data_IF_273036657485
#
_entry.id   IF_273036657485
#
_cell.length_a   1.000
_cell.length_b   1.000
_cell.length_c   1.000
_cell.angle_alpha   90.00
_cell.angle_beta   90.00
_cell.angle_gamma   90.00
#
_symmetry.space_group_name_H-M   'P 1'
#
loop_
_entity.id
_entity.type
_entity.pdbx_description
1 polymer ?
#
# COMPACT_ATOMS: atom_id res chain seq x y z
N UNK A 1 -19.94 -10.41 -19.22
CA UNK A 1 -20.02 -9.33 -18.42
C UNK A 1 -20.05 -10.52 -17.05
N UNK A 2 -21.38 -10.87 -17.27
CA UNK A 2 -21.18 -11.78 -15.55
C UNK A 2 -19.58 -13.34 -15.16
N UNK A 3 -19.67 -13.92 -15.99
CA UNK A 3 -18.68 -14.51 -16.11
C UNK A 3 -17.08 -13.74 -15.91
N UNK A 4 -16.71 -12.56 -16.53
CA UNK A 4 -15.61 -12.13 -16.11
C UNK A 4 -15.90 -11.59 -14.88
N UNK A 5 -16.72 -11.06 -14.02
CA UNK A 5 -17.10 -10.65 -12.58
C UNK A 5 -16.34 -11.57 -11.98
N UNK A 6 -17.20 -12.87 -12.11
CA UNK A 6 -17.44 -14.11 -11.47
C UNK A 6 -15.58 -14.77 -11.04
N UNK A 7 -14.88 -14.47 -12.50
CA UNK A 7 -13.35 -14.72 -12.45
C UNK A 7 -12.53 -13.52 -11.85
N UNK A 8 -12.87 -12.37 -11.92
CA UNK A 8 -12.33 -11.27 -11.45
C UNK A 8 -12.31 -11.48 -9.63
N UNK A 9 -13.76 -12.03 -9.47
CA UNK A 9 -13.94 -11.59 -8.01
C UNK A 9 -13.39 -13.16 -7.09
N UNK A 10 -13.00 -14.32 -8.18
CA UNK A 10 -12.43 -15.79 -7.77
C UNK A 10 -10.65 -14.86 -7.55
N UNK A 11 -10.33 -14.63 -8.32
CA UNK A 11 -9.15 -13.92 -8.20
C UNK A 11 -8.48 -13.12 -7.36
N UNK A 12 -9.33 -12.22 -7.36
CA UNK A 12 -9.15 -10.96 -6.37
C UNK A 12 -9.14 -11.72 -4.33
N UNK A 13 -9.99 -12.70 -4.23
CA UNK A 13 -10.33 -13.79 -3.35
C UNK A 13 -8.91 -14.62 -2.75
N UNK A 14 -8.59 -15.11 -3.86
CA UNK A 14 -7.50 -16.08 -3.73
C UNK A 14 -6.47 -15.26 -3.77
N UNK A 15 -6.24 -14.45 -5.01
CA UNK A 15 -4.54 -14.02 -4.93
C UNK A 15 -4.48 -12.76 -3.90
N UNK A 16 -5.54 -12.39 -3.77
CA UNK A 16 -5.13 -11.37 -2.42
C UNK A 16 -5.32 -11.42 -1.53
N UNK A 17 -7.02 -11.63 -0.86
CA UNK A 17 -7.11 -12.27 0.54
C UNK A 17 -6.59 -13.78 0.50
N UNK A 18 -6.57 -14.61 0.53
CA UNK A 18 -6.16 -15.92 1.24
C UNK A 18 -4.58 -15.53 0.93
N UNK A 19 -4.27 -15.47 -0.08
CA UNK A 19 -2.83 -15.23 -0.01
C UNK A 19 -2.18 -14.44 1.04
N UNK A 20 -2.68 -13.08 1.17
CA UNK A 20 -1.93 -12.27 2.39
C UNK A 20 -2.62 -12.34 4.17
N UNK A 21 -3.76 -13.15 3.83
CA UNK A 21 -4.13 -13.99 5.48
C UNK A 21 -2.86 -15.12 5.40
N UNK A 22 -2.26 -15.70 4.32
CA UNK A 22 -1.79 -17.05 4.77
C UNK A 22 -0.24 -16.13 5.19
N UNK A 23 0.15 -15.28 3.80
CA UNK A 23 1.33 -14.48 4.19
C UNK A 23 1.57 -13.99 5.68
N UNK A 24 0.57 -13.61 6.18
CA UNK A 24 0.58 -12.30 7.82
C UNK A 24 0.60 -13.85 9.01
N UNK A 25 -0.34 -14.88 8.26
CA UNK A 25 -0.39 -15.60 9.86
C UNK A 25 1.38 -16.63 10.19
N UNK A 26 1.72 -17.15 7.96
CA UNK A 26 3.11 -17.72 8.52
C UNK A 26 3.95 -16.68 8.95
N UNK A 27 4.20 -15.63 8.81
CA UNK A 27 5.11 -14.51 9.20
C UNK A 27 4.78 -14.28 10.59
N UNK A 28 3.74 -13.76 10.88
CA UNK A 28 3.56 -13.66 12.69
C UNK A 28 4.33 -14.92 13.27
N UNK A 29 3.70 -16.06 12.96
CA UNK A 29 3.80 -17.71 13.77
C UNK A 29 5.79 -17.33 13.77
N UNK A 30 6.45 -17.03 12.54
CA UNK A 30 7.81 -16.83 12.38
C UNK A 30 8.53 -15.93 13.99
N UNK A 31 8.31 -14.55 13.19
CA UNK A 31 8.32 -13.68 14.13
C UNK A 31 8.19 -13.99 15.83
N UNK A 32 7.18 -14.73 16.18
CA UNK A 32 6.72 -14.88 17.47
C UNK A 32 7.81 -16.34 17.49
N UNK A 33 8.01 -17.50 17.07
CA UNK A 33 9.27 -18.74 16.87
C UNK A 33 10.72 -18.27 17.40
N UNK A 34 10.88 -16.60 16.71
CA UNK A 34 12.15 -16.46 16.80
C UNK A 34 12.25 -15.53 17.90
N UNK A 35 11.14 -14.14 17.55
CA UNK A 35 11.95 -13.02 18.35
C UNK A 35 11.02 -12.87 19.85
N UNK A 36 9.98 -13.72 20.01
CA UNK A 36 9.30 -13.93 21.01
C UNK A 36 9.72 -13.75 22.50
N UNK A 37 10.19 -12.57 23.36
CA UNK A 37 10.75 -12.63 24.25
C UNK A 37 12.05 -12.11 24.26
N UNK A 38 12.47 -11.34 23.30
CA UNK A 38 13.72 -10.25 22.78
C UNK A 38 13.57 -9.20 22.80
N UNK A 39 14.11 -7.96 23.50
CA UNK A 39 14.22 -7.18 23.24
C UNK A 39 14.69 -6.34 21.95
N UNK A 40 13.92 -6.34 20.76
CA UNK A 40 14.43 -6.14 19.66
C UNK A 40 13.68 -4.87 19.45
N UNK A 41 14.32 -3.78 18.80
CA UNK A 41 14.19 -2.75 18.67
C UNK A 41 12.82 -2.68 17.79
N UNK A 42 11.81 -2.04 17.73
CA UNK A 42 10.57 -1.45 16.73
C UNK A 42 11.20 -0.91 15.21
N UNK A 43 12.23 -1.68 14.84
CA UNK A 43 12.42 -0.86 13.08
C UNK A 43 13.21 -2.52 12.35
N UNK A 44 13.56 -2.07 11.24
CA UNK A 44 13.66 -3.24 10.23
C UNK A 44 14.38 -3.94 10.77
N UNK A 45 15.51 -3.76 12.07
CA UNK A 45 17.24 -4.52 12.61
C UNK A 45 15.99 -6.00 13.00
N UNK A 46 14.66 -6.26 13.18
CA UNK A 46 14.34 -7.28 13.86
C UNK A 46 14.42 -8.55 12.48
N UNK A 47 14.16 -8.29 11.39
CA UNK A 47 14.02 -9.04 10.02
C UNK A 47 15.96 -9.65 10.32
N UNK A 48 16.68 -8.67 10.65
CA UNK A 48 17.87 -9.22 10.74
C UNK A 48 18.28 -9.92 11.65
N UNK A 49 17.35 -10.04 12.95
CA UNK A 49 17.59 -10.87 13.91
C UNK A 49 16.58 -12.14 13.81
N UNK A 50 15.85 -11.89 13.26
CA UNK A 50 14.82 -13.43 12.97
C UNK A 50 16.01 -14.14 11.55
N UNK A 51 17.03 -13.67 10.75
CA UNK A 51 17.33 -14.24 9.58
C UNK A 51 18.76 -14.98 10.65
N UNK A 52 19.52 -13.98 11.27
CA UNK A 52 20.29 -14.76 12.89
C UNK A 52 19.75 -16.15 13.02
N UNK A 53 18.84 -16.01 13.98
CA UNK A 53 17.94 -17.12 14.97
C UNK A 53 17.78 -18.26 13.58
N UNK A 54 17.34 -17.92 12.30
CA UNK A 54 17.10 -18.95 11.61
C UNK A 54 18.30 -19.39 10.86
N UNK A 55 19.78 -18.91 10.94
CA UNK A 55 21.06 -19.32 10.20
C UNK A 55 21.35 -19.99 11.94
N UNK A 56 21.58 -19.92 12.75
CA UNK A 56 21.66 -20.63 13.99
C UNK A 56 21.24 -21.99 13.95
N UNK A 57 19.83 -22.27 13.76
CA UNK A 57 19.21 -23.35 13.16
C UNK A 57 19.65 -24.16 12.27
N UNK A 58 19.82 -24.01 10.84
CA UNK A 58 19.92 -24.61 9.76
C UNK A 58 21.01 -23.86 8.60
N UNK A 59 21.88 -22.98 9.48
CA UNK A 59 23.01 -22.46 8.75
C UNK A 59 22.61 -21.69 7.40
N UNK A 60 22.01 -21.67 6.41
CA UNK A 60 21.93 -21.03 5.45
C UNK A 60 20.50 -21.14 5.19
N UNK A 61 19.15 -20.91 5.84
CA UNK A 61 17.87 -20.59 5.29
C UNK A 61 17.80 -18.84 6.02
N UNK A 62 18.51 -18.06 6.96
CA UNK A 62 18.53 -17.48 7.53
C UNK A 62 18.75 -16.29 6.17
N UNK A 63 20.12 -16.31 5.73
CA UNK A 63 20.39 -15.69 4.20
C UNK A 63 19.73 -15.88 3.20
N UNK A 64 18.94 -17.19 3.11
CA UNK A 64 17.36 -16.89 1.93
C UNK A 64 16.42 -16.47 2.35
N UNK A 65 16.17 -16.33 3.47
CA UNK A 65 15.54 -15.11 3.97
C UNK A 65 15.74 -13.38 3.76
N UNK A 66 16.69 -13.43 3.85
CA UNK A 66 17.06 -12.16 3.74
C UNK A 66 17.04 -11.69 2.00
N UNK A 67 17.74 -12.36 1.24
CA UNK A 67 17.87 -12.34 -0.20
C UNK A 67 16.07 -12.57 -0.62
N UNK A 68 15.25 -12.75 -0.22
CA UNK A 68 13.93 -13.32 -0.79
C UNK A 68 13.25 -11.99 -0.03
N UNK A 69 13.36 -11.33 1.02
CA UNK A 69 13.11 -10.41 1.82
C UNK A 69 13.15 -8.91 1.24
N UNK A 70 14.35 -8.86 0.92
CA UNK A 70 14.82 -7.86 0.16
C UNK A 70 14.21 -7.46 -1.44
N UNK A 71 14.17 -8.87 -1.57
CA UNK A 71 13.62 -8.58 -3.78
C UNK A 71 12.56 -8.27 -3.78
N UNK A 72 11.71 -9.29 -2.25
CA UNK A 72 10.35 -9.38 -2.95
C UNK A 72 9.95 -7.69 -2.02
N UNK A 73 10.49 -6.97 -1.13
CA UNK A 73 10.01 -5.13 -1.15
C UNK A 73 10.83 -4.38 -1.98
N UNK A 74 11.98 -4.90 -2.38
CA UNK A 74 12.20 -3.73 -3.89
C UNK A 74 11.24 -4.09 -5.03
N UNK A 75 10.77 -5.49 -5.39
CA UNK A 75 9.91 -5.19 -6.00
C UNK A 75 8.71 -4.97 -6.53
N UNK A 76 8.07 -4.57 -4.91
CA UNK A 76 6.80 -3.91 -4.09
C UNK A 76 7.22 -2.42 -4.68
N UNK A 77 8.28 -1.90 -3.94
CA UNK A 77 8.59 -0.45 -4.14
C UNK A 77 8.81 -0.13 -5.47
N UNK A 78 8.90 -0.97 -6.67
CA UNK A 78 8.97 -0.66 -8.39
C UNK A 78 7.76 -1.04 -8.75
N UNK A 79 7.11 -1.65 -8.29
CA UNK A 79 5.81 -1.69 -8.90
C UNK A 79 4.90 -0.46 -8.37
N UNK A 80 5.42 -0.31 -7.41
CA UNK A 80 4.18 1.40 -6.90
C UNK A 80 4.95 2.28 -7.95
N UNK A 81 6.57 2.42 -8.20
CA UNK A 81 6.33 3.39 -8.89
C UNK A 81 6.37 3.49 -10.26
N UNK A 82 6.37 2.55 -10.65
CA UNK A 82 5.40 2.21 -11.97
C UNK A 82 4.22 2.32 -12.33
N UNK A 83 2.81 1.66 -11.38
CA UNK A 83 2.17 2.27 -11.52
C UNK A 83 1.82 4.00 -10.87
N UNK A 84 2.65 4.38 -10.35
CA UNK A 84 2.47 5.53 -9.72
C UNK A 84 2.82 6.48 -11.29
N UNK A 85 3.90 6.24 -11.50
CA UNK A 85 4.40 7.07 -13.16
C UNK A 85 3.48 6.99 -14.34
N UNK A 86 2.84 5.79 -14.45
CA UNK A 86 2.01 5.66 -15.53
C UNK A 86 0.43 6.58 -14.97
N UNK A 87 -0.12 6.32 -14.10
CA UNK A 87 -1.19 7.13 -13.34
C UNK A 87 -0.82 8.91 -13.67
N UNK A 88 0.25 8.79 -13.03
CA UNK A 88 0.70 10.92 -12.87
C UNK A 88 0.58 11.08 -14.51
N UNK A 89 1.75 10.14 -15.15
CA UNK A 89 1.81 10.52 -16.90
C UNK A 89 0.43 10.71 -17.45
N UNK A 90 -0.40 10.28 -17.36
CA UNK A 90 -1.64 9.76 -17.70
C UNK A 90 -2.63 10.99 -18.04
N UNK A 91 -2.68 11.14 -16.34
CA UNK A 91 -3.14 12.21 -15.60
C UNK A 91 -2.91 13.93 -16.32
N UNK A 92 -1.57 13.51 -16.23
CA UNK A 92 -0.78 15.15 -16.67
C UNK A 92 -1.37 15.62 -17.78
N UNK A 93 -1.05 14.26 -19.06
CA UNK A 93 -1.05 14.65 -20.42
C UNK A 93 -2.66 14.80 -20.62
N UNK A 94 -3.34 13.96 -20.38
CA UNK A 94 -4.92 14.42 -20.34
C UNK A 94 -5.37 15.49 -20.08
N UNK A 95 -4.98 15.93 -18.99
CA UNK A 95 -5.78 16.84 -18.25
C UNK A 95 -4.93 18.11 -18.32
N UNK A 96 -3.61 18.30 -18.43
CA UNK A 96 -3.32 19.80 -18.73
C UNK A 96 -2.50 19.84 -19.96
N UNK A 97 -1.98 18.83 -19.99
CA UNK A 97 -0.49 18.56 -21.42
C UNK A 97 -1.71 18.32 -23.05
N UNK A 98 -2.60 17.82 -23.10
CA UNK A 98 -3.63 17.50 -24.36
C UNK A 98 -3.04 18.23 -25.05
N UNK A 99 -3.03 19.50 -25.53
CA UNK A 99 -2.94 20.30 -26.77
C UNK A 99 -1.03 19.98 -26.84
N UNK A 100 0.12 19.60 -26.15
CA UNK A 100 1.43 19.81 -26.39
C UNK A 100 1.95 18.76 -26.72
N UNK A 101 2.28 18.81 -27.85
CA UNK A 101 2.99 18.39 -29.09
C UNK A 101 4.65 17.77 -28.43
N UNK A 102 5.45 18.26 -27.12
CA UNK A 102 6.50 18.71 -27.18
C UNK A 102 6.65 17.57 -25.71
N UNK A 103 5.58 17.20 -25.40
CA UNK A 103 5.49 16.46 -24.11
C UNK A 103 5.11 14.87 -24.71
N UNK A 104 5.79 13.90 -25.17
CA UNK A 104 5.07 12.48 -24.79
C UNK A 104 4.76 11.92 -23.69
N UNK A 105 3.46 11.06 -23.50
CA UNK A 105 3.57 10.22 -22.49
C UNK A 105 4.64 9.41 -21.51
N UNK A 106 5.59 8.94 -22.62
CA UNK A 106 6.72 8.43 -22.15
C UNK A 106 7.83 9.66 -21.32
N UNK A 107 7.51 10.76 -22.03
CA UNK A 107 8.75 11.45 -21.35
C UNK A 107 8.32 11.93 -19.88
N UNK A 108 6.72 12.16 -19.78
CA UNK A 108 6.34 12.65 -18.41
C UNK A 108 6.33 11.40 -17.51
N UNK A 109 6.20 9.95 -18.31
CA UNK A 109 6.55 9.10 -17.13
C UNK A 109 7.93 9.13 -16.75
N UNK A 110 8.94 8.63 -17.38
CA UNK A 110 10.51 9.12 -17.09
C UNK A 110 10.26 10.15 -16.38
N UNK A 111 10.37 11.44 -16.24
CA UNK A 111 10.38 12.42 -15.65
C UNK A 111 9.88 12.44 -14.37
N UNK A 112 8.48 11.65 -14.01
CA UNK A 112 7.64 11.45 -13.28
C UNK A 112 8.58 10.22 -12.02
N UNK A 113 9.09 9.32 -12.54
CA UNK A 113 9.53 8.05 -11.87
C UNK A 113 10.79 9.12 -11.62
N UNK A 114 11.61 10.03 -11.94
CA UNK A 114 12.90 10.41 -11.36
C UNK A 114 12.57 11.55 -10.12
N UNK A 115 11.63 11.75 -10.59
CA UNK A 115 11.13 12.95 -9.47
C UNK A 115 10.71 11.84 -8.11
N UNK A 116 10.19 11.63 -8.34
CA UNK A 116 9.59 10.41 -7.34
C UNK A 116 10.96 10.16 -6.43
N UNK A 117 11.90 9.35 -7.00
CA UNK A 117 13.22 8.81 -6.81
C UNK A 117 13.98 9.79 -6.09
N UNK A 118 13.99 10.88 -6.96
CA UNK A 118 14.83 12.63 -6.44
C UNK A 118 14.16 12.65 -4.86
N UNK A 119 12.79 12.90 -4.79
CA UNK A 119 12.01 13.30 -3.77
C UNK A 119 12.62 12.58 -2.52
N UNK A 120 12.31 10.83 -2.73
CA UNK A 120 12.72 9.73 -1.81
C UNK A 120 14.42 9.69 -1.38
N UNK A 121 15.25 10.46 -2.23
CA UNK A 121 16.47 10.40 -2.25
C UNK A 121 16.68 11.66 -1.55
N UNK A 122 15.98 13.08 -1.57
CA UNK A 122 16.24 13.97 -0.49
C UNK A 122 15.96 14.03 1.05
N UNK A 123 14.16 12.92 1.10
CA UNK A 123 13.92 12.67 2.21
C UNK A 123 14.82 12.14 2.88
N UNK A 124 15.75 11.24 2.73
CA UNK A 124 16.69 9.73 3.34
C UNK A 124 17.58 11.38 3.78
N UNK A 125 18.34 12.10 3.00
CA UNK A 125 19.32 13.09 2.86
C UNK A 125 18.63 14.13 4.00
N UNK A 126 18.05 14.24 4.49
CA UNK A 126 17.18 15.01 5.53
C UNK A 126 17.25 14.39 6.74
N UNK A 127 17.63 12.66 6.71
CA UNK A 127 17.66 12.53 8.24
C UNK A 127 16.55 11.96 8.92
N UNK A 128 15.65 11.57 7.80
CA UNK A 128 14.40 10.91 8.04
C UNK A 128 14.91 9.10 7.75
N UNK A 129 15.52 8.83 8.44
CA UNK A 129 15.96 7.34 8.51
C UNK A 129 15.49 6.46 9.29
N UNK A 130 14.73 6.72 9.93
CA UNK A 130 13.47 5.70 10.63
C UNK A 130 12.03 5.88 10.27
N UNK A 131 12.35 4.24 9.92
CA UNK A 131 10.94 4.01 8.93
C UNK A 131 9.68 4.18 9.56
N UNK A 132 10.00 3.61 10.76
CA UNK A 132 8.87 3.85 11.76
C UNK A 132 7.66 5.05 11.75
N UNK A 133 8.35 6.40 11.17
CA UNK A 133 8.01 7.42 10.72
C UNK A 133 7.44 7.76 9.79
N UNK A 134 7.87 7.14 9.02
CA UNK A 134 7.65 7.41 7.92
C UNK A 134 6.37 6.18 7.50
N UNK A 135 6.40 5.35 8.01
CA UNK A 135 5.43 4.69 7.65
C UNK A 135 4.08 4.51 8.26
N UNK A 136 3.94 5.17 9.69
CA UNK A 136 2.88 5.68 10.65
C UNK A 136 2.54 7.36 9.62
N UNK A 137 3.24 7.78 9.39
CA UNK A 137 2.69 9.05 7.88
C UNK A 137 1.84 8.28 6.57
N UNK A 138 2.16 7.38 6.35
CA UNK A 138 2.11 6.85 4.77
C UNK A 138 0.92 5.99 5.27
N UNK A 139 0.31 5.75 6.91
CA UNK A 139 -0.43 4.93 7.07
C UNK A 139 -1.95 5.61 7.23
N UNK A 140 -1.37 6.83 7.47
CA UNK A 140 -2.06 8.19 8.45
C UNK A 140 -3.10 8.35 6.69
N UNK A 141 -2.18 8.31 5.65
CA UNK A 141 -2.33 9.06 4.61
C UNK A 141 -3.18 8.43 3.90
N UNK A 142 -2.84 6.81 3.83
CA UNK A 142 -3.71 6.21 3.00
C UNK A 142 -4.69 5.52 3.56
N UNK A 143 -4.99 5.62 4.89
CA UNK A 143 -6.22 5.80 5.54
C UNK A 143 -7.41 6.78 5.47
N UNK A 144 -6.79 8.10 5.43
CA UNK A 144 -7.35 8.93 5.36
C UNK A 144 -7.77 8.95 3.45
N UNK A 145 -7.29 8.92 2.22
CA UNK A 145 -7.20 8.26 0.85
C UNK A 145 -8.66 7.12 0.99
N UNK A 146 -8.71 6.44 1.93
CA UNK A 146 -9.31 5.20 1.79
C UNK A 146 -11.01 5.45 2.28
N UNK A 147 -10.90 7.01 3.56
CA UNK A 147 -11.97 7.80 3.62
C UNK A 147 -12.49 8.31 2.91
N UNK A 148 -12.23 9.29 1.51
CA UNK A 148 -12.03 9.38 0.52
C UNK A 148 -12.92 9.06 -0.53
N UNK A 149 -12.31 7.58 -1.13
CA UNK A 149 -12.26 7.08 -1.89
C UNK A 149 -13.58 6.07 -1.73
N UNK A 150 -13.74 5.80 -0.16
CA UNK A 150 -15.48 5.35 -0.38
C UNK A 150 -16.16 5.88 -0.46
N UNK A 151 -16.23 7.00 0.27
CA UNK A 151 -17.52 8.07 0.01
C UNK A 151 -17.25 8.55 -1.19
N UNK A 152 -16.61 8.65 -2.01
CA UNK A 152 -16.61 9.26 -3.40
C UNK A 152 -17.42 8.03 -4.50
N UNK A 153 -16.93 6.60 -3.81
CA UNK A 153 -17.56 5.26 -4.60
C UNK A 153 -18.73 5.24 -4.50
N UNK A 154 -19.53 5.46 -2.73
CA UNK A 154 -20.74 5.22 -2.52
C UNK A 154 -21.55 6.43 -3.26
N UNK A 155 -20.81 7.34 -3.45
CA UNK A 155 -21.64 8.60 -4.23
C UNK A 155 -21.54 8.29 -5.83
N UNK A 156 -20.63 7.95 -6.36
CA UNK A 156 -20.71 7.27 -8.05
C UNK A 156 -21.58 6.47 -8.04
N UNK A 157 -21.59 5.28 -6.85
CA UNK A 157 -22.80 4.25 -7.10
C UNK A 157 -24.27 4.72 -6.99
N UNK A 158 -24.36 5.92 -6.28
CA UNK A 158 -25.46 6.37 -6.19
C UNK A 158 -26.41 7.16 -7.25
N UNK A 159 -25.54 8.21 -7.79
CA UNK A 159 -25.59 9.74 -8.55
C UNK A 159 -25.39 9.13 -10.35
N UNK A 160 -24.59 8.33 -10.27
CA UNK A 160 -24.12 8.36 -11.99
C UNK A 160 -23.81 6.50 -12.83
N UNK A 161 -23.73 5.57 -11.81
CA UNK A 161 -23.68 3.83 -11.83
C UNK A 161 -24.92 3.69 -12.48
N UNK A 162 -24.94 3.20 -13.86
CA UNK A 162 -26.32 2.38 -13.80
C UNK A 162 -26.67 1.12 -13.26
N UNK A 163 -27.57 1.71 -12.98
CA UNK A 163 -28.24 -0.32 -11.70
C UNK A 163 -28.15 -1.31 -12.17
N UNK A 164 -27.31 -1.56 -13.88
CA UNK A 164 -26.93 -2.46 -13.92
C UNK A 164 -25.50 -2.82 -13.57
N UNK A 165 -24.73 -1.80 -13.00
CA UNK A 165 -23.22 -2.45 -13.28
C UNK A 165 -22.89 -2.00 -11.44
N UNK A 166 -24.07 -0.98 -10.89
CA UNK A 166 -24.04 -0.23 -9.86
C UNK A 166 -24.42 -1.44 -8.44
N UNK A 167 -23.40 -1.54 -7.31
CA UNK A 167 -23.10 -2.35 -5.68
C UNK A 167 -24.66 -2.30 -5.50
N UNK A 168 -25.25 -3.46 -5.15
CA UNK A 168 -26.63 -3.80 -4.57
C UNK A 168 -26.70 -4.63 -3.44
N UNK A 169 -27.16 -4.20 -2.71
CA UNK A 169 -27.82 -4.97 -1.26
C UNK A 169 -26.32 -5.27 -0.73
N UNK A 170 -26.53 -5.78 0.18
CA UNK A 170 -24.77 -6.25 1.01
C UNK A 170 -23.69 -5.74 0.52
N UNK A 171 -23.19 -5.67 -0.79
CA UNK A 171 -21.75 -4.98 -0.88
C UNK A 171 -21.78 -2.95 -0.82
N UNK A 172 -22.95 -2.63 -0.92
CA UNK A 172 -23.23 -1.49 0.01
C UNK A 172 -23.31 -1.17 1.16
N UNK A 173 -24.00 -1.96 1.65
CA UNK A 173 -23.69 -1.68 3.64
C UNK A 173 -22.29 -2.06 3.96
N UNK A 174 -21.19 -3.12 3.59
CA UNK A 174 -20.00 -3.04 3.76
C UNK A 174 -18.97 -1.57 3.17
N UNK A 175 -19.46 -1.17 1.87
CA UNK A 175 -18.85 -0.09 1.47
C UNK A 175 -19.15 1.18 2.48
N UNK A 176 -20.44 1.08 3.00
CA UNK A 176 -20.64 2.29 4.00
C UNK A 176 -19.84 2.26 5.62
N UNK A 177 -19.93 1.01 5.71
CA UNK A 177 -19.01 0.38 6.96
C UNK A 177 -17.94 0.87 6.97
N UNK A 178 -17.01 -0.04 5.41
CA UNK A 178 -15.80 0.83 5.13
C UNK A 178 -15.30 2.34 5.23
N UNK A 179 -16.49 2.88 4.76
CA UNK A 179 -15.88 4.57 5.14
C UNK A 179 -16.70 5.20 6.53
N UNK A 180 -17.56 4.63 7.18
CA UNK A 180 -17.35 4.80 8.47
C UNK A 180 -16.52 4.65 9.22
N UNK A 181 -15.51 3.46 9.16
CA UNK A 181 -14.51 2.42 10.15
C UNK A 181 -13.50 3.88 9.86
N UNK A 182 -12.97 4.25 8.44
CA UNK A 182 -12.28 5.05 8.09
C UNK A 182 -12.52 6.49 8.70
N UNK A 183 -13.70 6.98 8.32
CA UNK A 183 -13.91 8.17 8.83
C UNK A 183 -13.78 8.38 10.28
N UNK A 184 -14.18 7.30 11.42
CA UNK A 184 -13.86 7.25 12.81
C UNK A 184 -12.12 7.55 12.85
N UNK A 185 -11.25 6.47 12.37
CA UNK A 185 -10.08 6.17 12.52
C UNK A 185 -9.36 7.60 11.98
N UNK A 186 -9.64 8.71 11.00
CA UNK A 186 -8.93 9.78 10.65
C UNK A 186 -9.86 10.93 11.12
N UNK A 187 -11.10 10.53 11.74
CA UNK A 187 -11.14 12.25 12.90
C UNK A 187 -10.62 11.56 14.02
N UNK A 188 -10.22 10.75 14.22
CA UNK A 188 -9.25 10.34 16.01
C UNK A 188 -7.95 10.81 15.40
N UNK A 189 -7.33 10.62 14.43
CA UNK A 189 -5.92 11.03 14.07
C UNK A 189 -5.66 12.73 14.51
N UNK A 190 -6.73 13.23 13.57
CA UNK A 190 -6.78 14.50 13.53
C UNK A 190 -7.09 15.14 15.23
N UNK A 191 -7.91 14.71 15.69
CA UNK A 191 -8.04 14.98 17.38
C UNK A 191 -6.88 14.67 17.58
N UNK A 192 -6.11 13.84 17.48
CA UNK A 192 -4.85 13.28 18.42
C UNK A 192 -4.02 14.49 18.15
N UNK A 193 -3.71 15.09 16.94
CA UNK A 193 -2.57 15.71 16.16
C UNK A 193 -3.03 17.53 16.76
N UNK A 194 -4.47 17.20 17.01
CA UNK A 194 -4.57 19.07 17.27
C UNK A 194 -4.86 18.89 18.97
N UNK A 195 -5.06 17.98 19.28
CA UNK A 195 -4.85 18.02 21.47
C UNK A 195 -3.53 17.66 21.73
N UNK A 196 -2.61 17.12 20.70
CA UNK A 196 -0.80 17.02 21.05
C UNK A 196 -0.45 18.28 20.24
N UNK A 197 -1.04 19.27 19.86
CA UNK A 197 -0.62 20.96 20.10
C UNK A 197 -0.48 21.41 20.94
#
# INVERSE_FOLDING_TARGET
WRGWWRVANTEQLVSFVLITVLTITVMSMLAHATVFGREVANDVTFLRVEGQVLNERTGWFGTFFWIIGAYSLFAAALGILDYMGRLVSDSLKVTYLAASTRWSESALYVAVVWALIAIGGVVLLAGFDQPLALLVISAVVGGFMMFLYSGLLVILNRRVLPRVIGLRGYRLVVMALIFLFFAFFAALTVIDRIRGL
#
